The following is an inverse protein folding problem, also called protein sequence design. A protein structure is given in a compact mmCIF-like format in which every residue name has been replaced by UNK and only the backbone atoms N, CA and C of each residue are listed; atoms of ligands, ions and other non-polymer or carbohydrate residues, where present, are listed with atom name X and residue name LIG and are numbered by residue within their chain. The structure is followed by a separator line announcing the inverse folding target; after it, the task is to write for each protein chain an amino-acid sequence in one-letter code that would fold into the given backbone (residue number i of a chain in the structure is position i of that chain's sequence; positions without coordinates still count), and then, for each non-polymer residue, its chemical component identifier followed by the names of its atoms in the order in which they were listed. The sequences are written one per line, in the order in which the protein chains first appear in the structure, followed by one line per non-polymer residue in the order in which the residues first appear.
data_IF_246720661030
#
_entry.id   IF_246720661030
#
_cell.length_a   1.000
_cell.length_b   1.000
_cell.length_c   1.000
_cell.angle_alpha   90.00
_cell.angle_beta   90.00
_cell.angle_gamma   90.00
#
_symmetry.space_group_name_H-M   'P 1'
#
loop_
_entity.id
_entity.type
_entity.pdbx_description
1 polymer ?
#
# COMPACT_ATOMS: atom_id res chain seq x y z
N UNK A 1 10.14 -25.84 -6.07
CA UNK A 1 11.26 -26.00 -5.54
C UNK A 1 11.20 -27.03 -3.73
N UNK A 2 11.81 -27.15 -3.23
CA UNK A 2 11.99 -27.54 -1.93
C UNK A 2 11.06 -26.58 -1.41
N UNK A 3 10.26 -27.24 -0.13
CA UNK A 3 9.68 -25.85 0.16
C UNK A 3 10.43 -25.27 1.89
N UNK A 4 11.57 -25.69 1.77
CA UNK A 4 12.77 -24.95 2.84
C UNK A 4 13.37 -24.12 2.03
N UNK A 5 13.83 -24.10 0.65
CA UNK A 5 14.11 -23.29 -0.21
C UNK A 5 13.51 -21.92 -0.44
N UNK A 6 12.07 -22.18 -0.65
CA UNK A 6 11.65 -21.20 -0.60
C UNK A 6 11.18 -19.62 0.78
N UNK A 7 10.97 -21.30 1.75
CA UNK A 7 11.27 -20.54 2.73
C UNK A 7 12.11 -19.20 3.42
N UNK A 8 13.51 -19.90 3.28
CA UNK A 8 14.66 -18.89 2.88
C UNK A 8 14.79 -17.83 2.18
N UNK A 9 13.81 -18.02 0.85
CA UNK A 9 13.73 -16.38 0.26
C UNK A 9 13.16 -15.68 0.64
N UNK A 10 11.87 -15.81 1.42
CA UNK A 10 11.21 -14.66 2.73
C UNK A 10 11.84 -14.60 3.21
N UNK A 11 12.30 -15.19 4.47
CA UNK A 11 13.29 -15.12 5.54
C UNK A 11 13.94 -13.79 4.94
N UNK A 12 15.33 -14.31 3.69
CA UNK A 12 16.25 -13.36 3.31
C UNK A 12 15.33 -11.88 2.30
N UNK A 13 14.62 -11.95 1.90
CA UNK A 13 13.51 -10.63 1.46
C UNK A 13 13.13 -9.85 2.70
N UNK A 14 12.16 -10.42 3.53
CA UNK A 14 11.96 -9.77 4.67
C UNK A 14 13.11 -8.67 5.29
N UNK A 15 14.20 -9.57 5.58
CA UNK A 15 15.24 -9.31 6.54
C UNK A 15 16.47 -8.13 5.59
N UNK A 16 15.43 -7.61 4.51
CA UNK A 16 16.75 -6.25 3.52
C UNK A 16 15.62 -5.40 4.62
N UNK A 17 14.93 -4.73 5.74
CA UNK A 17 14.56 -4.09 6.05
C UNK A 17 15.62 -3.24 7.39
N UNK A 18 16.24 -4.96 7.62
CA UNK A 18 17.06 -4.60 8.72
C UNK A 18 18.57 -5.16 8.91
N UNK A 19 18.35 -4.79 7.29
CA UNK A 19 20.30 -4.77 6.32
C UNK A 19 20.80 -3.02 6.15
N UNK A 20 21.28 -3.04 7.20
CA UNK A 20 22.08 -1.93 7.11
C UNK A 20 23.51 -1.42 5.97
N UNK A 21 23.34 -1.97 4.82
CA UNK A 21 23.78 -1.79 3.51
C UNK A 21 23.13 -1.72 2.81
N UNK A 22 21.75 -2.37 2.56
CA UNK A 22 20.39 -1.82 1.89
C UNK A 22 19.64 -0.21 2.19
N UNK A 23 20.15 -0.15 3.49
CA UNK A 23 19.44 0.91 4.33
C UNK A 23 20.57 2.10 4.44
N UNK A 24 21.82 1.92 4.13
CA UNK A 24 22.57 2.80 3.74
C UNK A 24 22.53 2.88 1.98
N UNK A 25 22.40 2.05 1.31
CA UNK A 25 22.12 2.75 0.00
C UNK A 25 21.00 3.13 -0.13
N UNK A 26 19.95 2.95 0.29
CA UNK A 26 18.55 4.00 0.22
C UNK A 26 18.85 5.37 0.85
N UNK A 27 19.48 5.46 1.78
CA UNK A 27 19.55 6.98 2.51
C UNK A 27 20.47 7.74 1.74
N UNK A 28 21.21 7.55 0.81
CA UNK A 28 22.00 8.09 -0.35
C UNK A 28 21.34 8.53 -1.16
N UNK A 29 19.73 8.50 -1.36
CA UNK A 29 19.16 9.12 -2.67
C UNK A 29 17.90 9.36 -1.20
N UNK A 30 17.97 9.19 -0.01
CA UNK A 30 16.95 10.07 0.58
C UNK A 30 15.76 9.10 1.16
N UNK A 31 15.97 7.88 0.67
CA UNK A 31 14.96 6.89 0.75
C UNK A 31 15.26 6.13 1.76
N UNK A 32 14.34 5.46 2.46
CA UNK A 32 13.81 3.95 3.40
C UNK A 32 13.66 3.13 2.94
N UNK A 33 14.06 1.69 3.74
CA UNK A 33 13.45 0.44 3.43
C UNK A 33 12.65 0.53 4.45
N UNK A 34 11.54 0.05 4.50
CA UNK A 34 10.28 -0.34 5.67
C UNK A 34 9.58 -1.33 5.19
N UNK A 35 9.05 -2.03 6.52
CA UNK A 35 7.75 -3.16 6.15
C UNK A 35 6.33 -2.37 6.40
N UNK A 36 6.42 -1.59 7.33
CA UNK A 36 5.13 -0.77 7.17
C UNK A 36 5.21 0.66 6.66
N UNK A 37 4.42 0.90 5.89
CA UNK A 37 4.51 2.76 4.90
C UNK A 37 2.83 3.30 5.77
N UNK A 38 3.32 4.50 6.02
CA UNK A 38 1.99 5.53 6.04
C UNK A 38 1.07 5.71 4.98
N UNK A 39 0.26 5.89 4.75
CA UNK A 39 -0.45 6.32 3.70
C UNK A 39 -1.46 6.87 3.69
N UNK A 40 -0.84 8.25 4.37
CA UNK A 40 -1.88 9.49 5.11
C UNK A 40 -2.59 10.38 3.90
N UNK A 41 -3.98 10.51 4.58
CA UNK A 41 -4.22 12.17 3.74
C UNK A 41 -4.98 13.13 4.61
N UNK A 42 -4.66 12.77 6.07
CA UNK A 42 -4.70 14.37 6.80
C UNK A 42 -3.82 14.13 8.07
N UNK A 43 -2.64 13.61 8.14
CA UNK A 43 -1.98 13.94 9.49
C UNK A 43 -1.95 15.12 9.71
N UNK A 44 -1.54 15.66 11.00
CA UNK A 44 -0.91 16.62 11.62
C UNK A 44 -0.11 17.22 11.41
N UNK A 45 0.27 18.51 11.23
CA UNK A 45 1.54 18.82 11.26
C UNK A 45 2.81 18.26 12.05
N UNK A 46 3.75 18.02 11.77
CA UNK A 46 4.95 18.27 12.43
C UNK A 46 4.25 16.59 13.61
N UNK A 47 3.65 15.57 13.45
CA UNK A 47 2.96 14.91 13.92
C UNK A 47 3.45 13.44 13.35
N UNK A 48 3.20 12.55 14.01
CA UNK A 48 2.93 10.59 13.55
C UNK A 48 1.34 10.45 13.50
N UNK A 49 0.39 11.30 13.96
CA UNK A 49 -1.08 10.85 13.86
C UNK A 49 -2.11 12.07 13.51
N UNK A 50 -3.09 11.67 13.36
CA UNK A 50 -4.13 12.06 12.54
C UNK A 50 -5.36 11.63 12.14
N UNK A 51 -6.36 12.24 11.27
CA UNK A 51 -7.32 11.61 10.32
C UNK A 51 -7.05 11.14 9.10
N UNK A 52 -7.63 9.93 9.00
CA UNK A 52 -7.46 9.21 7.72
C UNK A 52 -6.07 8.81 7.39
N UNK A 53 -5.44 7.67 8.28
CA UNK A 53 -4.45 7.42 8.31
C UNK A 53 -4.56 6.42 8.07
N UNK A 54 -3.78 5.48 6.92
CA UNK A 54 -3.65 4.31 7.04
C UNK A 54 -2.16 3.43 6.95
N UNK A 55 -1.83 2.30 7.71
CA UNK A 55 -0.80 1.74 7.70
C UNK A 55 -0.69 0.51 6.64
N UNK A 56 -0.24 0.68 6.09
CA UNK A 56 0.14 -0.44 4.49
C UNK A 56 1.47 -1.26 4.66
N UNK A 57 0.99 -2.53 4.19
CA UNK A 57 2.07 -3.75 4.29
C UNK A 57 2.16 -4.33 3.21
N UNK A 58 2.64 -4.91 2.21
CA UNK A 58 2.92 -6.06 1.76
C UNK A 58 3.46 -7.53 2.28
N UNK A 59 2.38 -8.00 2.45
CA UNK A 59 2.58 -9.04 2.78
C UNK A 59 2.45 -11.41 2.32
N UNK A 60 3.07 -12.24 2.59
CA UNK A 60 3.53 -13.39 1.72
C UNK A 60 2.94 -13.89 2.91
N UNK A 61 2.24 -14.84 2.72
CA UNK A 61 1.54 -16.05 3.37
C UNK A 61 2.73 -17.22 2.87
N UNK A 62 3.56 -18.11 3.89
CA UNK A 62 3.71 -19.35 3.58
C UNK A 62 3.64 -20.38 4.61
N UNK A 63 4.05 -21.70 4.04
CA UNK A 63 3.45 -22.81 4.65
C UNK A 63 5.08 -22.97 5.52
N UNK A 64 5.64 -23.09 6.95
CA UNK A 64 6.59 -23.70 7.58
C UNK A 64 6.97 -24.90 7.45
N UNK A 65 8.17 -24.69 7.17
CA UNK A 65 8.57 -26.65 6.77
C UNK A 65 8.66 -27.20 8.26
N UNK A 66 8.06 -28.16 8.06
CA UNK A 66 7.68 -29.12 9.37
C UNK A 66 6.52 -29.28 10.43
N UNK A 67 5.77 -28.11 10.32
CA UNK A 67 4.68 -27.75 11.35
C UNK A 67 3.28 -27.82 9.81
N UNK A 68 2.59 -28.16 10.84
CA UNK A 68 1.05 -27.54 9.57
C UNK A 68 0.58 -26.40 9.84
N UNK A 69 0.99 -25.63 10.75
CA UNK A 69 0.62 -24.03 10.30
C UNK A 69 1.20 -22.65 8.94
N UNK A 70 0.89 -21.91 9.11
CA UNK A 70 1.53 -21.25 8.36
C UNK A 70 1.85 -19.89 9.05
N UNK A 71 2.76 -19.25 8.38
CA UNK A 71 3.62 -17.91 8.97
C UNK A 71 3.40 -16.78 8.26
N UNK A 72 3.46 -15.36 8.48
CA UNK A 72 3.11 -14.41 7.55
C UNK A 72 4.56 -13.63 7.58
N UNK A 73 5.42 -12.92 6.71
CA UNK A 73 5.98 -12.21 6.61
C UNK A 73 5.67 -10.61 5.88
N UNK A 74 5.78 -9.59 6.13
CA UNK A 74 5.85 -8.73 5.68
C UNK A 74 7.01 -7.83 4.71
N UNK A 75 6.47 -8.01 3.59
CA UNK A 75 7.71 -7.91 2.47
C UNK A 75 8.56 -6.25 2.43
N UNK A 76 9.47 -5.95 1.87
CA UNK A 76 10.45 -4.41 2.13
C UNK A 76 9.95 -3.68 0.89
N UNK A 77 9.73 -2.26 1.25
CA UNK A 77 9.06 -1.48 0.70
C UNK A 77 10.14 -0.12 0.69
N UNK A 78 10.42 0.26 -0.34
CA UNK A 78 11.68 1.40 -0.40
C UNK A 78 10.55 2.72 -0.96
N UNK A 79 10.61 3.96 0.10
CA UNK A 79 10.26 5.40 -0.27
C UNK A 79 10.87 5.56 0.32
N UNK A 80 10.79 7.40 0.20
CA UNK A 80 10.93 8.28 0.92
C UNK A 80 10.53 8.08 2.46
N UNK A 81 10.34 8.61 3.66
CA UNK A 81 10.29 8.50 4.83
C UNK A 81 9.28 8.81 5.26
N UNK A 82 8.52 7.59 5.96
CA UNK A 82 6.84 7.66 6.52
C UNK A 82 6.74 8.83 7.14
N UNK A 83 7.79 9.56 8.41
CA UNK A 83 7.69 10.44 8.62
C UNK A 83 7.04 12.65 8.01
N UNK A 84 8.22 12.52 6.97
CA UNK A 84 8.19 13.47 5.70
C UNK A 84 6.65 13.27 4.58
N UNK A 85 6.38 12.08 4.78
CA UNK A 85 5.45 11.84 3.47
C UNK A 85 5.80 12.43 2.10
N UNK A 86 6.93 13.03 1.74
CA UNK A 86 7.10 13.47 0.51
C UNK A 86 6.12 12.77 -0.74
N UNK A 87 5.43 13.84 -0.66
CA UNK A 87 3.88 13.59 -1.91
C UNK A 87 3.74 14.37 -2.93
N UNK A 88 3.27 14.63 -4.18
CA UNK A 88 2.82 15.69 -5.14
C UNK A 88 1.65 15.17 -5.27
N UNK A 89 1.26 16.28 -6.31
CA UNK A 89 -0.24 16.41 -6.52
C UNK A 89 0.07 16.87 -8.24
N UNK A 90 -0.83 15.83 -8.54
CA UNK A 90 -1.19 15.21 -9.94
C UNK A 90 -2.72 15.46 -10.53
N UNK A 91 -3.03 15.91 -11.49
CA UNK A 91 -4.39 16.15 -11.73
C UNK A 91 -4.76 14.83 -11.62
N UNK A 92 -6.35 14.68 -11.20
CA UNK A 92 -7.15 12.98 -11.43
C UNK A 92 -6.95 12.75 -12.66
N UNK A 93 -7.19 13.32 -13.91
CA UNK A 93 -7.66 13.37 -15.11
C UNK A 93 -6.34 12.29 -15.66
N UNK A 94 -5.03 12.63 -15.33
CA UNK A 94 -4.23 11.98 -15.09
C UNK A 94 -3.87 10.51 -15.40
N UNK A 95 -4.62 10.05 -13.95
CA UNK A 95 -4.70 8.95 -13.45
C UNK A 95 -5.84 8.01 -14.43
N UNK A 96 -5.09 6.68 -15.09
CA UNK A 96 -6.19 5.97 -16.08
C UNK A 96 -5.70 4.32 -15.12
N UNK A 97 -7.39 3.97 -15.11
CA UNK A 97 -7.45 2.40 -15.07
C UNK A 97 -8.04 1.11 -15.88
N UNK A 98 -8.06 -0.02 -15.77
CA UNK A 98 -8.89 -0.31 -16.65
C UNK A 98 -9.85 -1.39 -15.51
N UNK A 99 -10.97 -1.37 -16.46
CA UNK A 99 -12.54 -2.05 -15.77
C UNK A 99 -12.70 -2.85 -17.02
N UNK A 100 -13.89 -3.58 -16.11
CA UNK A 100 -14.71 -4.42 -16.95
C UNK A 100 -14.33 -5.79 -16.46
N UNK A 101 -13.40 -5.93 -15.68
CA UNK A 101 -13.19 -7.66 -14.63
C UNK A 101 -14.22 -7.91 -13.92
N UNK A 102 -14.63 -6.59 -13.19
CA UNK A 102 -15.78 -6.81 -12.55
C UNK A 102 -17.21 -7.36 -12.98
N UNK A 103 -17.04 -7.52 -14.68
CA UNK A 103 -18.06 -8.17 -14.97
C UNK A 103 -17.67 -9.60 -16.07
N UNK A 104 -16.46 -9.94 -16.09
CA UNK A 104 -15.66 -10.60 -16.93
C UNK A 104 -15.98 -10.22 -19.08
N UNK A 105 -16.17 -8.98 -18.65
CA UNK A 105 -16.05 -8.38 -19.94
C UNK A 105 -14.69 -7.24 -20.35
N UNK A 106 -14.76 -7.73 -21.77
CA UNK A 106 -13.38 -6.64 -22.23
C UNK A 106 -13.00 -5.32 -21.64
N UNK A 107 -11.42 -5.52 -21.25
CA UNK A 107 -10.75 -4.06 -20.40
C UNK A 107 -10.57 -3.36 -21.00
N UNK A 108 -11.91 -1.85 -20.57
CA UNK A 108 -11.65 -0.66 -21.16
C UNK A 108 -10.35 0.58 -20.18
N UNK A 109 -10.27 1.24 -20.96
CA UNK A 109 -9.75 1.87 -20.25
C UNK A 109 -9.97 3.38 -19.97
N UNK A 110 -10.20 3.66 -18.59
CA UNK A 110 -10.91 4.74 -17.76
C UNK A 110 -10.25 5.69 -17.22
N UNK A 111 -10.39 7.18 -17.28
CA UNK A 111 -9.87 8.22 -16.35
C UNK A 111 -10.07 7.34 -14.82
N UNK A 112 -9.62 7.74 -13.49
CA UNK A 112 -9.72 7.83 -12.29
C UNK A 112 -11.13 8.86 -11.69
N UNK A 113 -11.07 10.29 -12.61
CA UNK A 113 -13.05 10.92 -12.56
C UNK A 113 -13.80 10.34 -13.00
N UNK A 114 -13.75 9.47 -13.81
CA UNK A 114 -14.43 8.77 -14.68
C UNK A 114 -15.10 7.64 -13.57
N UNK A 115 -13.97 6.97 -12.84
CA UNK A 115 -14.26 5.76 -12.17
C UNK A 115 -14.76 6.47 -10.81
N UNK A 116 -14.63 7.67 -10.55
CA UNK A 116 -15.09 8.38 -9.35
C UNK A 116 -16.07 8.44 -9.06
N UNK A 117 -16.27 9.07 -10.81
CA UNK A 117 -17.67 9.83 -11.35
C UNK A 117 -19.34 9.14 -11.27
N UNK A 118 -18.74 7.79 -11.66
CA UNK A 118 -19.55 6.79 -11.83
C UNK A 118 -19.43 5.63 -11.24
N UNK A 119 -18.94 5.98 -10.25
CA UNK A 119 -18.48 4.35 -9.46
C UNK A 119 -19.18 3.34 -9.48
N UNK A 120 -20.65 3.56 -9.36
CA UNK A 120 -21.61 2.35 -9.33
C UNK A 120 -22.42 1.59 -10.23
N UNK A 121 -21.47 1.90 -11.36
CA UNK A 121 -21.47 1.19 -12.56
C UNK A 121 -20.45 0.55 -12.99
N UNK A 122 -19.18 0.62 -11.98
CA UNK A 122 -18.14 0.23 -12.31
C UNK A 122 -18.07 -0.92 -10.98
N UNK A 123 -19.15 -0.93 -10.39
CA UNK A 123 -19.42 -2.51 -9.38
C UNK A 123 -19.54 -3.64 -9.77
N UNK A 124 -19.50 -4.96 -9.34
CA UNK A 124 -19.72 -6.66 -9.63
C UNK A 124 -21.36 -6.49 -9.01
N UNK A 125 -22.02 -5.91 -8.13
CA UNK A 125 -22.93 -6.21 -7.27
C UNK A 125 -23.50 -4.51 -7.16
N UNK A 126 -23.96 -3.43 -7.81
CA UNK A 126 -24.11 -2.07 -7.90
C UNK A 126 -25.53 -1.99 -6.65
N UNK A 127 -25.96 -2.92 -6.42
CA UNK A 127 -27.02 -2.98 -5.27
C UNK A 127 -26.48 -3.04 -3.93
N UNK A 128 -25.17 -3.26 -3.56
CA UNK A 128 -23.99 -3.78 -2.43
C UNK A 128 -23.76 -2.20 -1.83
N UNK A 129 -23.93 -1.09 -2.98
CA UNK A 129 -23.93 0.21 -1.99
C UNK A 129 -25.54 0.60 -2.10
N UNK A 130 -25.71 0.91 -1.12
CA UNK A 130 -26.84 1.50 -0.71
C UNK A 130 -27.26 2.95 -0.97
N UNK A 131 -28.50 3.37 -0.72
CA UNK A 131 -29.29 4.68 -0.92
C UNK A 131 -29.20 5.08 -2.33
N UNK A 132 -29.36 6.08 -2.93
CA UNK A 132 -29.17 6.68 -4.31
C UNK A 132 -27.80 7.41 -5.08
N UNK A 133 -26.51 7.13 -3.98
CA UNK A 133 -25.56 7.74 -4.52
C UNK A 133 -24.79 6.85 -5.58
N UNK A 134 -24.92 7.78 -7.03
CA UNK A 134 -23.66 6.95 -8.16
C UNK A 134 -22.35 7.42 -7.88
N UNK A 135 -21.83 8.14 -7.24
CA UNK A 135 -20.18 8.83 -7.53
C UNK A 135 -19.49 9.36 -6.04
N UNK A 136 -18.69 9.02 -5.96
CA UNK A 136 -17.95 9.36 -4.55
C UNK A 136 -16.88 10.75 -5.45
N UNK A 137 -16.75 10.90 -6.77
CA UNK A 137 -15.83 12.60 -6.57
C UNK A 137 -16.57 13.91 -6.32
N UNK A 138 -15.91 14.63 -5.81
CA UNK A 138 -16.25 15.90 -5.29
C UNK A 138 -15.38 16.57 -6.17
N UNK A 139 -16.77 17.41 -6.74
CA UNK A 139 -15.87 18.20 -8.40
C UNK A 139 -15.53 19.43 -7.51
N UNK A 140 -16.11 20.42 -6.66
CA UNK A 140 -14.89 21.12 -6.34
C UNK A 140 -13.74 21.42 -5.49
N UNK A 141 -13.59 20.19 -5.23
CA UNK A 141 -12.34 19.47 -4.20
C UNK A 141 -11.24 18.47 -5.50
N UNK A 142 -11.97 17.02 -5.81
CA UNK A 142 -10.83 16.66 -6.54
C UNK A 142 -10.73 17.10 -8.03
N UNK A 143 -10.41 17.91 -7.77
CA UNK A 143 -9.05 18.10 -8.94
C UNK A 143 -7.80 17.47 -9.49
N UNK A 144 -7.41 17.87 -8.04
CA UNK A 144 -5.94 16.81 -8.26
C UNK A 144 -5.86 15.46 -7.02
N UNK A 145 -5.14 14.83 -7.18
CA UNK A 145 -4.71 13.16 -6.27
C UNK A 145 -3.52 13.46 -5.54
N UNK A 146 -3.53 13.37 -4.23
CA UNK A 146 -2.39 13.16 -2.90
C UNK A 146 -1.58 12.22 -3.82
N UNK A 147 0.29 12.12 -4.22
CA UNK A 147 0.39 11.07 -4.52
C UNK A 147 2.26 10.54 -4.00
N UNK A 148 2.26 9.39 -3.16
CA UNK A 148 2.81 8.65 -3.36
C UNK A 148 4.06 7.55 -4.05
N UNK A 149 5.14 7.34 -4.32
CA UNK A 149 5.80 6.82 -4.98
C UNK A 149 6.76 5.52 -4.90
N UNK A 150 6.10 4.56 -4.43
CA UNK A 150 7.24 3.45 -3.54
C UNK A 150 7.50 2.34 -4.72
N UNK A 151 8.50 1.16 -4.15
CA UNK A 151 8.99 -0.31 -4.83
C UNK A 151 9.20 -1.32 -4.10
N UNK A 152 8.45 -1.82 -3.81
CA UNK A 152 8.44 -3.18 -3.61
C UNK A 152 8.83 -4.26 -3.65
N UNK A 153 9.62 -5.17 -2.87
CA UNK A 153 10.22 -6.65 -3.28
C UNK A 153 9.54 -7.75 -2.97
N UNK A 154 9.17 -8.72 -3.74
CA UNK A 154 9.17 -9.98 -3.54
C UNK A 154 9.47 -11.05 -3.77
N UNK A 155 9.43 -11.98 -3.02
CA UNK A 155 10.69 -13.24 -2.62
C UNK A 155 10.48 -14.33 -3.82
N UNK A 156 10.07 -13.48 -5.30
CA UNK A 156 10.06 -14.43 -6.20
C UNK A 156 11.37 -15.57 -6.94
N UNK A 157 11.44 -16.99 -6.45
CA UNK A 157 12.08 -17.63 -7.26
C UNK A 157 12.56 -17.62 -8.27
N UNK A 158 13.62 -18.19 -9.06
CA UNK A 158 14.65 -18.11 -10.32
C UNK A 158 13.58 -18.90 -10.92
N UNK A 159 12.76 -19.63 -10.70
CA UNK A 159 11.35 -20.14 -11.93
C UNK A 159 9.96 -20.58 -10.62
N UNK A 160 9.18 -19.34 -11.21
CA UNK A 160 7.81 -19.65 -10.42
C UNK A 160 7.27 -18.70 -10.02
N UNK A 161 6.22 -18.35 -9.39
CA UNK A 161 5.24 -17.48 -9.12
C UNK A 161 5.26 -17.15 -7.43
N UNK A 162 5.29 -15.99 -6.68
CA UNK A 162 4.92 -15.75 -5.48
C UNK A 162 3.72 -15.09 -5.68
N UNK A 163 2.75 -15.49 -4.39
CA UNK A 163 1.33 -15.17 -4.30
C UNK A 163 1.58 -14.20 -2.89
N UNK A 164 0.90 -12.87 -2.71
CA UNK A 164 1.09 -11.28 -2.19
C UNK A 164 -0.04 -10.95 -1.87
N UNK A 165 -0.43 -10.37 -1.01
CA UNK A 165 -1.48 -9.25 -0.82
C UNK A 165 -0.80 -7.90 -0.41
N UNK A 166 -1.32 -6.74 -0.91
CA UNK A 166 -1.54 -5.65 -0.23
C UNK A 166 -2.74 -6.02 1.40
N UNK A 167 -2.10 -5.38 2.19
CA UNK A 167 -2.63 -5.12 3.39
C UNK A 167 -2.86 -3.80 3.77
N UNK A 168 -4.19 -3.39 4.12
CA UNK A 168 -4.20 -2.09 4.57
C UNK A 168 -4.69 -1.89 5.96
N UNK A 169 -4.31 -1.59 6.93
CA UNK A 169 -5.39 -1.12 8.29
C UNK A 169 -4.80 0.34 8.30
N UNK A 170 -6.64 0.86 8.41
CA UNK A 170 -7.25 2.26 8.56
C UNK A 170 -7.21 2.28 9.99
N UNK A 171 -6.81 3.29 10.66
CA UNK A 171 -7.15 3.98 12.29
C UNK A 171 -8.27 4.21 12.30
N UNK A 172 -8.95 4.37 11.36
CA UNK A 172 -10.74 5.17 11.68
C UNK A 172 -11.83 4.15 11.80
N UNK A 173 -11.09 3.62 10.47
CA UNK A 173 -12.24 2.35 9.95
C UNK A 173 -12.42 1.25 11.17
N UNK A 174 -14.00 0.74 10.85
CA UNK A 174 -14.56 -0.25 11.62
C UNK A 174 -15.46 -1.12 10.78
N UNK A 175 -16.17 -2.42 11.31
CA UNK A 175 -17.07 -2.79 10.63
C UNK A 175 -18.49 -2.28 10.58
N UNK A 176 -18.92 -1.92 9.47
CA UNK A 176 -20.28 -1.00 8.88
C UNK A 176 -19.88 0.35 9.27
N UNK A 177 -18.90 0.91 9.48
CA UNK A 177 -18.47 2.57 9.05
C UNK A 177 -17.11 2.65 9.02
N UNK A 178 -16.91 2.30 7.32
CA UNK A 178 -15.89 2.59 6.81
C UNK A 178 -15.15 4.18 6.82
N UNK A 179 -13.95 4.49 7.26
CA UNK A 179 -13.44 5.82 7.18
C UNK A 179 -13.20 5.74 5.48
N UNK A 180 -12.29 4.50 5.05
CA UNK A 180 -11.78 4.69 3.35
C UNK A 180 -12.44 3.32 2.35
N UNK A 181 -12.50 3.62 1.58
CA UNK A 181 -12.56 2.52 0.20
C UNK A 181 -11.24 2.88 -0.68
N UNK A 182 -11.13 1.48 -0.44
CA UNK A 182 -9.72 1.51 -1.35
C UNK A 182 -10.31 0.85 -3.13
N UNK A 183 -9.58 1.44 -3.80
CA UNK A 183 -9.23 0.67 -5.44
C UNK A 183 -8.14 0.44 -5.60
N UNK A 184 -7.95 -1.19 -5.56
CA UNK A 184 -6.74 -1.33 -6.31
C UNK A 184 -6.42 -1.66 -7.88
N UNK A 185 -5.86 -1.19 -8.28
CA UNK A 185 -5.98 -1.42 -10.03
C UNK A 185 -4.50 -1.60 -10.69
N UNK A 186 -4.50 -2.71 -11.77
CA UNK A 186 -3.51 -3.87 -12.09
C UNK A 186 -3.47 -3.57 -13.79
N UNK A 187 -2.65 -4.26 -14.08
CA UNK A 187 -2.93 -4.54 -15.64
C UNK A 187 -3.84 -5.07 -16.38
N UNK A 188 -4.49 -6.10 -15.17
CA UNK A 188 -5.44 -6.99 -15.34
C UNK A 188 -7.25 -6.09 -15.45
N UNK A 189 -7.20 -5.17 -14.74
CA UNK A 189 -8.52 -4.55 -14.31
C UNK A 189 -8.13 -4.08 -12.89
N UNK A 190 -9.32 -3.77 -12.17
CA UNK A 190 -9.58 -2.74 -11.16
C UNK A 190 -10.57 -3.47 -9.81
N UNK A 191 -10.00 -3.68 -8.33
CA UNK A 191 -11.24 -4.23 -7.56
C UNK A 191 -11.07 -3.01 -6.68
N UNK A 192 -12.86 -3.14 -5.58
CA UNK A 192 -13.00 -2.06 -5.10
C UNK A 192 -13.93 -2.23 -3.94
N UNK A 193 -13.44 -1.62 -2.59
CA UNK A 193 -12.78 -2.84 -1.21
C UNK A 193 -13.24 -1.38 -0.32
N UNK A 194 -14.49 -1.66 0.38
CA UNK A 194 -14.34 -0.90 1.81
C UNK A 194 -13.62 -1.72 3.10
N UNK A 195 -13.12 -0.40 3.66
CA UNK A 195 -12.22 -1.19 4.67
C UNK A 195 -12.50 -1.11 5.76
N UNK A 196 -13.04 -2.17 6.58
CA UNK A 196 -13.31 -2.36 7.84
C UNK A 196 -12.73 -2.92 8.93
N UNK A 197 -11.23 -3.45 8.62
CA UNK A 197 -10.13 -4.02 9.44
C UNK A 197 -10.93 -5.24 10.13
N UNK A 198 -11.72 -6.01 9.62
CA UNK A 198 -12.05 -7.75 10.36
C UNK A 198 -11.92 -8.32 9.82
N UNK A 199 -12.47 -8.18 8.14
CA UNK A 199 -12.18 -9.11 6.90
C UNK A 199 -10.97 -9.20 6.69
N UNK A 200 -11.00 -10.61 5.35
CA UNK A 200 -10.12 -10.95 5.12
C UNK A 200 -8.87 -11.37 5.42
N UNK A 201 -8.85 -11.83 7.01
CA UNK A 201 -7.91 -11.79 7.60
C UNK A 201 -7.01 -12.91 6.79
N UNK A 202 -5.71 -13.51 7.55
CA UNK A 202 -5.08 -14.86 6.99
C UNK A 202 -5.13 -16.06 7.85
N UNK A 203 -5.07 -17.04 6.74
CA UNK A 203 -5.45 -18.32 7.75
C UNK A 203 -4.08 -18.07 8.90
N UNK A 204 -3.02 -17.78 8.80
CA UNK A 204 -2.11 -17.43 9.67
C UNK A 204 -2.72 -17.05 11.74
N UNK A 205 -3.49 -16.20 11.63
CA UNK A 205 -4.03 -15.79 12.70
C UNK A 205 -4.92 -14.28 12.75
N UNK A 206 -4.58 -13.66 13.84
CA UNK A 206 -4.98 -12.54 13.44
C UNK A 206 -3.85 -11.46 13.17
N UNK A 207 -4.09 -10.54 12.46
CA UNK A 207 -3.53 -9.68 11.17
C UNK A 207 -3.56 -8.15 11.36
N UNK A 208 -2.79 -7.35 11.29
CA UNK A 208 -2.87 -5.85 11.19
C UNK A 208 -3.29 -5.69 10.02
N UNK A 209 -4.94 -5.23 9.88
CA UNK A 209 -5.44 -5.04 8.64
C UNK A 209 -6.06 -5.94 7.89
N UNK A 210 -7.11 -5.45 6.62
CA UNK A 210 -7.16 -6.13 5.61
C UNK A 210 -6.37 -6.73 4.67
N UNK A 211 -6.61 -7.75 4.19
CA UNK A 211 -6.23 -8.13 2.54
C UNK A 211 -6.69 -7.33 1.74
N UNK A 212 -6.04 -6.84 0.47
CA UNK A 212 -6.79 -6.75 -0.93
C UNK A 212 -6.68 -7.39 -1.70
N UNK A 213 -7.95 -7.87 -2.72
CA UNK A 213 -7.77 -8.67 -3.33
C UNK A 213 -8.21 -8.11 -5.14
N UNK A 214 -7.78 -9.25 -5.95
CA UNK A 214 -8.14 -8.63 -7.20
C UNK A 214 -9.36 -9.09 -7.20
N UNK A 215 -10.98 -8.24 -8.08
CA UNK A 215 -12.06 -9.14 -8.16
C UNK A 215 -12.21 -9.67 -9.48
N UNK A 216 -12.26 -10.87 -9.76
CA UNK A 216 -11.88 -11.62 -10.92
C UNK A 216 -14.19 -11.95 -10.86
N UNK A 217 -14.54 -11.03 -11.55
CA UNK A 217 -16.09 -10.88 -11.55
C UNK A 217 -17.06 -11.73 -10.71
N UNK A 218 -16.25 -10.68 -9.47
CA UNK A 218 -17.19 -11.25 -8.40
C UNK A 218 -17.05 -12.01 -7.29
N UNK A 219 -15.75 -13.04 -7.87
CA UNK A 219 -15.02 -13.55 -6.97
C UNK A 219 -13.26 -13.39 -6.64
N UNK A 220 -12.93 -13.58 -5.62
CA UNK A 220 -11.44 -12.61 -5.29
C UNK A 220 -10.60 -13.85 -5.49
N UNK A 221 -9.33 -13.46 -5.98
CA UNK A 221 -8.04 -13.64 -6.04
C UNK A 221 -6.82 -13.16 -5.29
N UNK A 222 -6.49 -13.63 -5.14
CA UNK A 222 -4.33 -13.03 -4.34
C UNK A 222 -4.08 -12.51 -5.81
N UNK A 223 -2.78 -11.79 -5.40
CA UNK A 223 -1.85 -10.86 -6.28
C UNK A 223 -0.82 -12.21 -6.81
N UNK A 224 -0.74 -12.14 -7.95
CA UNK A 224 0.86 -12.81 -8.33
C UNK A 224 2.06 -11.90 -8.57
N UNK A 225 2.99 -12.56 -8.25
CA UNK A 225 4.22 -11.87 -8.82
C UNK A 225 5.15 -12.83 -9.65
N UNK A 226 5.50 -12.72 -10.98
CA UNK A 226 6.43 -13.47 -11.86
C UNK A 226 7.61 -12.40 -12.29
N UNK A 227 8.90 -13.45 -12.12
CA UNK A 227 9.74 -12.50 -12.77
C UNK A 227 9.72 -11.96 -14.90
N UNK A 228 10.32 -10.89 -15.11
CA UNK A 228 9.58 -10.37 -16.12
C UNK A 228 10.45 -11.12 -17.45
N UNK A 229 11.87 -11.89 -16.84
CA UNK A 229 12.39 -12.77 -17.31
C UNK A 229 11.91 -13.97 -18.00
N UNK A 230 11.14 -14.76 -16.74
CA UNK A 230 10.54 -15.89 -16.92
C UNK A 230 9.32 -15.35 -17.94
N UNK A 231 8.42 -14.10 -18.04
CA UNK A 231 7.00 -13.83 -18.33
C UNK A 231 7.32 -13.73 -19.62
N UNK A 232 8.46 -13.25 -20.27
CA UNK A 232 9.04 -13.08 -21.37
C UNK A 232 9.23 -14.25 -22.32
N UNK A 233 10.15 -15.13 -21.64
CA UNK A 233 10.44 -16.47 -21.86
C UNK A 233 8.86 -17.41 -22.01
N UNK A 234 8.07 -17.23 -21.62
CA UNK A 234 6.55 -18.17 -21.80
C UNK A 234 5.97 -17.07 -22.68
N UNK A 235 5.69 -15.83 -23.38
CA UNK A 235 5.28 -15.04 -24.44
C UNK A 235 5.84 -15.51 -25.60
N UNK A 236 7.27 -15.71 -25.75
CA UNK A 236 7.86 -16.15 -26.68
C UNK A 236 7.56 -17.49 -27.40
N UNK A 237 7.44 -18.47 -26.48
CA UNK A 237 7.35 -19.85 -26.48
C UNK A 237 5.68 -19.77 -27.44
N UNK A 238 4.35 -19.16 -26.68
CA UNK A 238 3.46 -19.18 -27.18
C UNK A 238 3.09 -18.69 -28.51
N UNK A 239 3.77 -17.73 -28.60
CA UNK A 239 3.71 -16.29 -29.65
C UNK A 239 4.44 -17.54 -31.01
N UNK A 240 4.89 -18.41 -30.69
CA UNK A 240 5.50 -19.47 -31.85
C UNK A 240 4.17 -19.96 -33.17
N UNK A 241 3.28 -19.95 -32.95
CA UNK A 241 2.41 -20.43 -33.10
C UNK A 241 1.46 -19.48 -34.18
N UNK A 242 1.89 -18.99 -34.92
CA UNK A 242 0.65 -18.82 -36.36
C UNK A 242 0.37 -17.31 -35.87
N UNK A 243 0.50 -15.86 -35.53
CA UNK A 243 0.95 -14.55 -35.97
C UNK A 243 1.63 -13.78 -35.31
N UNK A 244 2.15 -12.44 -36.16
CA UNK A 244 2.68 -11.58 -35.67
C UNK A 244 2.00 -10.36 -35.46
N UNK A 245 1.83 -9.74 -34.71
CA UNK A 245 1.00 -8.51 -34.00
C UNK A 245 2.26 -7.28 -34.32
N UNK A 246 2.08 -6.59 -34.94
CA UNK A 246 2.62 -5.47 -34.99
C UNK A 246 2.30 -4.35 -34.21
N UNK A 247 2.93 -4.55 -33.11
CA UNK A 247 2.89 -3.13 -32.07
C UNK A 247 3.70 -3.44 -30.56
N UNK A 248 5.14 -3.87 -31.15
CA UNK A 248 6.28 -2.96 -30.27
C UNK A 248 6.10 -1.88 -30.45
N UNK A 249 6.38 -1.51 -29.05
CA UNK A 249 6.62 -0.09 -28.35
C UNK A 249 6.10 0.23 -26.92
N UNK A 250 4.66 -0.19 -27.03
CA UNK A 250 3.99 0.23 -26.04
C UNK A 250 3.22 -0.40 -24.80
N UNK A 251 3.54 -2.21 -25.12
CA UNK A 251 3.24 -3.25 -23.97
C UNK A 251 4.42 -3.79 -23.17
N UNK A 252 5.24 -2.74 -22.44
CA UNK A 252 6.44 -3.38 -21.65
C UNK A 252 6.56 -2.15 -20.55
N UNK A 253 5.66 -1.34 -20.87
CA UNK A 253 5.66 -0.16 -19.67
C UNK A 253 4.95 -1.59 -18.57
N UNK A 254 4.78 -0.83 -17.27
CA UNK A 254 3.36 -0.72 -16.11
C UNK A 254 3.24 -2.08 -16.55
N UNK A 255 4.06 -3.22 -16.44
CA UNK A 255 3.71 -4.53 -16.46
C UNK A 255 4.00 -5.01 -14.69
N UNK A 256 4.88 -4.33 -14.10
CA UNK A 256 5.05 -4.14 -12.58
C UNK A 256 4.37 -3.09 -11.74
N UNK A 257 3.43 -2.42 -12.06
CA UNK A 257 2.60 -1.32 -11.31
C UNK A 257 1.01 -1.84 -11.30
N UNK A 258 1.05 -1.03 -9.76
CA UNK A 258 -0.17 -1.52 -9.03
C UNK A 258 -0.30 -0.13 -8.89
N UNK A 259 -1.46 0.47 -8.96
CA UNK A 259 -2.41 1.64 -8.37
C UNK A 259 -2.84 1.36 -6.84
N UNK A 260 -2.58 1.89 -5.81
CA UNK A 260 -3.69 1.28 -4.71
C UNK A 260 -4.07 3.11 -4.06
N UNK A 261 -5.25 3.02 -4.90
CA UNK A 261 -6.42 4.75 -4.59
C UNK A 261 -6.45 4.26 -3.00
N UNK A 262 -6.76 5.56 -2.47
CA UNK A 262 -7.67 5.85 -0.96
C UNK A 262 -8.76 6.57 -1.14
N UNK A 263 -9.86 6.27 -0.98
CA UNK A 263 -11.07 7.51 -1.16
C UNK A 263 -11.15 7.50 0.23
N UNK A 264 -11.58 8.68 1.11
CA UNK A 264 -12.07 8.87 2.02
C UNK A 264 -13.43 9.18 2.18
N UNK A 265 -13.74 8.25 3.61
CA UNK A 265 -15.69 7.94 3.81
C UNK A 265 -15.44 9.16 4.88
N UNK A 266 -16.88 9.50 4.97
CA UNK A 266 -17.79 9.88 6.00
C UNK A 266 -18.46 8.92 6.98
N UNK A 267 -17.73 9.32 8.05
CA UNK A 267 -17.77 8.46 9.41
C UNK A 267 -19.20 8.91 9.95
N UNK A 268 -19.81 7.87 10.70
CA UNK A 268 -21.27 8.44 11.46
C UNK A 268 -20.95 9.51 12.63
N UNK A 269 -19.59 8.73 13.75
CA UNK A 269 -19.06 9.18 14.57
C UNK A 269 -17.89 9.64 14.35
N UNK A 270 -17.43 10.68 13.97
CA UNK A 270 -15.65 11.54 14.27
C UNK A 270 -15.19 12.28 15.86
N UNK A 271 -13.83 11.62 16.07
CA UNK A 271 -13.30 12.07 17.38
C UNK A 271 -12.92 13.60 17.42
N UNK A 272 -13.18 13.52 18.75
CA UNK A 272 -12.88 14.81 20.06
C UNK A 272 -12.00 14.72 20.73
N UNK A 273 -11.14 15.59 21.65
CA UNK A 273 -10.03 15.43 22.12
C UNK A 273 -9.18 16.58 22.62
N UNK A 274 -8.97 16.26 23.65
CA UNK A 274 -7.73 16.92 24.52
C UNK A 274 -6.69 16.58 25.72
N UNK A 275 -5.13 16.46 25.66
CA UNK A 275 -4.18 16.49 26.60
C UNK A 275 -3.86 15.19 27.42
N UNK A 276 -2.13 14.52 27.65
CA UNK A 276 -1.17 14.95 27.50
C UNK A 276 -0.14 14.07 27.56
N UNK A 277 1.09 14.01 26.90
CA UNK A 277 2.74 13.92 26.96
C UNK A 277 3.68 12.49 27.16
N UNK A 278 4.30 12.83 26.55
CA UNK A 278 5.96 12.43 26.46
C UNK A 278 7.11 10.97 26.22
N UNK A 279 8.34 10.92 25.85
CA UNK A 279 9.17 10.38 25.53
C UNK A 279 9.68 9.36 24.77
N UNK A 280 11.02 9.45 24.39
CA UNK A 280 12.59 8.33 24.09
C UNK A 280 12.68 6.61 24.05
N UNK A 281 13.67 6.32 23.47
CA UNK A 281 15.00 6.13 22.42
C UNK A 281 15.53 5.22 22.35
N UNK A 282 16.59 4.35 20.92
CA UNK A 282 17.45 3.77 20.51
C UNK A 282 18.04 2.48 19.43
N UNK A 283 18.79 2.60 18.51
CA UNK A 283 19.35 1.65 18.33
C UNK A 283 19.39 -0.10 18.35
N UNK A 284 20.04 -1.11 17.48
CA UNK A 284 20.19 -0.91 15.85
C UNK A 284 21.66 -2.63 15.83
N UNK A 285 21.65 -3.18 14.75
CA UNK A 285 21.83 -4.46 13.67
C UNK A 285 21.95 -4.78 12.70
N UNK A 286 22.48 -5.42 12.07
CA UNK A 286 24.03 -5.24 11.02
C UNK A 286 23.36 -6.81 9.80
N UNK A 287 23.99 -6.47 8.94
CA UNK A 287 23.86 -7.03 7.36
C UNK A 287 24.65 -8.38 7.01
N UNK A 288 24.03 -9.24 6.06
CA UNK A 288 24.64 -10.27 5.39
C UNK A 288 25.52 -9.93 3.95
N UNK A 289 26.13 -10.79 2.59
CA UNK A 289 26.59 -10.37 1.91
C UNK A 289 26.45 -11.67 0.85
N UNK A 290 26.39 -11.08 -0.46
CA UNK A 290 25.99 -11.96 -2.00
C UNK A 290 26.02 -10.77 -2.94
N UNK A 291 25.76 -11.42 -4.08
CA UNK A 291 25.32 -10.35 -5.23
C UNK A 291 23.81 -10.41 -5.95
N UNK A 292 23.54 -9.44 -5.92
CA UNK A 292 22.06 -8.74 -6.54
C UNK A 292 21.73 -9.90 -7.60
N UNK A 293 20.29 -10.26 -7.60
CA UNK A 293 19.86 -10.95 -8.55
C UNK A 293 18.03 -10.19 -8.80
N UNK A 294 18.09 -8.78 -8.80
CA UNK A 294 16.73 -8.03 -8.43
C UNK A 294 16.52 -7.83 -10.46
N UNK A 295 14.91 -7.75 -10.40
CA UNK A 295 14.24 -7.50 -11.42
C UNK A 295 13.18 -7.19 -11.68
N UNK A 296 12.06 -6.83 -12.44
CA UNK A 296 10.85 -6.15 -12.80
C UNK A 296 10.23 -7.88 -12.28
N UNK A 297 9.47 -7.63 -11.17
CA UNK A 297 7.81 -8.36 -10.96
C UNK A 297 6.70 -7.97 -11.83
N UNK A 298 6.32 -9.07 -12.84
CA UNK A 298 5.23 -8.70 -13.33
C UNK A 298 3.76 -9.21 -12.68
N UNK A 299 3.14 -8.02 -12.55
CA UNK A 299 2.03 -8.72 -11.49
C UNK A 299 0.55 -9.25 -12.63
N UNK A 300 -0.05 -10.05 -11.37
CA UNK A 300 -1.51 -10.66 -11.95
C UNK A 300 -2.00 -10.93 -10.75
N UNK A 301 -2.93 -11.76 -10.85
CA UNK A 301 -3.71 -12.74 -9.91
C UNK A 301 -3.69 -14.46 -9.93
N UNK A 302 -4.33 -14.48 -8.82
CA UNK A 302 -4.20 -16.01 -8.61
C UNK A 302 -5.29 -16.88 -9.08
N UNK A 303 -5.39 -18.11 -8.38
CA UNK A 303 -6.40 -19.13 -8.62
C UNK A 303 -7.71 -18.36 -7.73
N UNK A 304 -9.13 -18.52 -8.14
CA UNK A 304 -10.09 -17.70 -7.28
C UNK A 304 -10.22 -18.39 -5.69
N UNK A 305 -10.10 -17.58 -4.62
CA UNK A 305 -10.30 -17.85 -3.31
C UNK A 305 -11.98 -18.25 -2.37
N UNK A 306 -12.87 -17.44 -3.32
CA UNK A 306 -13.93 -17.17 -2.78
C UNK A 306 -14.97 -15.63 -3.28
N UNK A 307 -15.98 -15.15 -2.64
CA UNK A 307 -16.72 -14.33 -3.17
C UNK A 307 -15.58 -13.13 -3.26
N UNK A 308 -16.23 -11.92 -3.42
CA UNK A 308 -15.43 -10.59 -3.69
C UNK A 308 -16.46 -9.99 -2.58
N UNK A 309 -16.02 -8.83 -2.27
CA UNK A 309 -17.00 -7.70 -0.94
C UNK A 309 -16.60 -6.51 -1.55
N UNK A 310 -17.61 -5.13 -2.13
CA UNK A 310 -17.14 -4.69 -2.68
C UNK A 310 -17.61 -3.42 -1.82
N UNK A 311 -19.16 -2.81 -1.41
CA UNK A 311 -19.93 -2.10 -0.53
C UNK A 311 -20.50 -2.66 0.41
N UNK A 312 -20.47 -3.72 0.78
CA UNK A 312 -21.13 -4.81 1.94
C UNK A 312 -22.68 -4.11 2.21
N UNK A 313 -23.33 -3.94 1.10
CA UNK A 313 -24.80 -3.06 1.44
C UNK A 313 -24.46 -1.50 2.10
N UNK A 314 -23.53 -0.87 2.25
CA UNK A 314 -23.63 -0.02 3.13
C UNK A 314 -24.34 1.22 2.34
N UNK A 315 -24.21 2.54 2.74
CA UNK A 315 -24.55 3.70 2.62
C UNK A 315 -23.49 4.89 2.79
N UNK A 316 -22.29 4.35 1.44
CA UNK A 316 -21.16 5.22 1.95
C UNK A 316 -21.62 6.38 1.40
N UNK A 317 -20.58 7.35 1.98
CA UNK A 317 -20.13 9.16 1.02
C UNK A 317 -19.38 9.50 1.11
N UNK A 318 -18.67 10.03 0.19
CA UNK A 318 -17.32 10.94 -0.06
C UNK A 318 -16.93 11.90 1.07
N UNK A 319 -15.63 11.85 1.70
CA UNK A 319 -15.43 13.04 2.65
C UNK A 319 -14.57 14.02 1.70
N UNK A 320 -15.09 15.04 1.69
CA UNK A 320 -14.35 15.74 0.89
C UNK A 320 -13.57 17.52 1.62
N UNK A 321 -13.49 16.83 2.86
CA UNK A 321 -12.31 17.15 3.72
C UNK A 321 -10.66 16.93 3.45
N UNK A 322 -10.85 15.51 2.74
CA UNK A 322 -9.61 14.67 2.62
C UNK A 322 -9.43 14.51 1.23
N UNK A 323 -8.02 14.68 0.61
CA UNK A 323 -8.38 14.31 -0.58
C UNK A 323 -8.09 12.87 -1.11
N UNK A 324 -8.21 12.31 -2.41
CA UNK A 324 -8.07 11.00 -2.55
C UNK A 324 -6.74 10.52 -3.31
N UNK A 325 -6.14 9.96 -1.99
CA UNK A 325 -4.69 9.27 -2.44
C UNK A 325 -4.07 8.36 -3.31
N UNK A 326 -3.68 8.29 -4.00
CA UNK A 326 -2.94 7.33 -5.07
C UNK A 326 -1.55 6.65 -4.91
N UNK A 327 -1.20 6.12 -4.53
CA UNK A 327 0.13 5.04 -3.88
C UNK A 327 0.50 4.48 -5.02
N UNK A 328 1.80 4.98 -5.91
CA UNK A 328 2.06 4.38 -6.95
C UNK A 328 3.26 3.11 -6.63
N UNK A 329 3.02 1.87 -6.80
CA UNK A 329 3.85 0.61 -6.10
C UNK A 329 4.51 0.24 -7.39
N UNK A 330 5.85 0.27 -7.74
CA UNK A 330 6.73 -0.65 -8.70
C UNK A 330 7.39 -2.31 -8.12
N UNK A 331 6.86 -3.13 -8.52
CA UNK A 331 7.44 -4.52 -7.81
C UNK A 331 8.41 -5.19 -8.65
N UNK A 332 9.17 -5.38 -7.79
CA UNK A 332 10.59 -5.74 -7.82
C UNK A 332 10.85 -7.22 -7.45
N UNK A 333 11.23 -8.51 -8.49
CA UNK A 333 11.44 -9.85 -7.64
C UNK A 333 13.34 -9.81 -7.32
N UNK A 334 13.25 -10.71 -6.11
CA UNK A 334 14.58 -11.20 -5.93
C UNK A 334 13.98 -12.53 -5.37
N UNK A 335 15.74 -13.58 -5.38
CA UNK A 335 15.41 -14.89 -4.97
C UNK A 335 16.44 -14.92 -3.79
N UNK A 336 17.24 -14.19 -3.76
CA UNK A 336 17.94 -14.22 -2.50
C UNK A 336 18.29 -12.69 -1.79
N UNK A 337 17.53 -11.70 -1.38
CA UNK A 337 17.29 -10.52 -0.66
C UNK A 337 18.31 -9.74 -0.93
N UNK A 338 19.25 -9.56 -1.54
CA UNK A 338 20.80 -9.30 -2.09
C UNK A 338 20.00 -7.75 -2.90
N UNK A 339 20.24 -6.34 -2.85
CA UNK A 339 20.38 -5.70 -3.78
C UNK A 339 21.23 -4.83 -3.68
N UNK A 340 22.19 -4.12 -5.08
CA UNK A 340 23.20 -3.28 -5.33
C UNK A 340 23.15 -2.17 -5.55
N UNK A 341 24.36 -1.15 -5.58
CA UNK A 341 23.82 0.35 -5.23
C UNK A 341 23.62 0.94 -6.80
N UNK A 342 23.63 -0.08 -8.07
CA UNK A 342 22.71 0.16 -9.48
C UNK A 342 21.26 0.10 -9.53
N UNK A 343 20.77 -1.10 -8.53
CA UNK A 343 19.43 -1.38 -8.30
C UNK A 343 18.29 -0.34 -7.62
N UNK A 344 19.41 -0.09 -6.51
CA UNK A 344 18.93 1.02 -5.62
C UNK A 344 18.93 2.35 -6.22
N UNK A 345 19.99 2.95 -7.48
CA UNK A 345 19.79 4.11 -8.25
C UNK A 345 18.79 4.04 -9.34
N UNK A 346 18.40 2.92 -9.71
CA UNK A 346 17.15 2.40 -10.52
C UNK A 346 15.98 2.34 -9.95
N UNK A 347 15.81 1.89 -8.72
CA UNK A 347 14.77 2.65 -7.87
C UNK A 347 13.64 3.99 -7.78
N UNK A 348 15.32 4.42 -7.27
CA UNK A 348 15.30 6.21 -7.04
C UNK A 348 15.08 6.79 -8.35
N UNK A 349 15.47 6.50 -9.50
CA UNK A 349 14.88 7.56 -10.61
C UNK A 349 13.41 7.06 -10.85
N UNK A 350 12.90 5.41 -10.85
CA UNK A 350 11.95 5.02 -10.93
C UNK A 350 10.70 5.86 -10.09
N UNK A 351 11.07 5.96 -8.97
CA UNK A 351 10.33 6.38 -7.86
C UNK A 351 10.11 7.92 -8.33
N UNK A 352 11.47 8.51 -8.42
CA UNK A 352 11.04 10.16 -9.15
C UNK A 352 10.76 10.50 -10.63
N UNK A 353 10.27 9.65 -11.61
CA UNK A 353 9.57 9.65 -12.24
C UNK A 353 8.19 10.10 -12.51
N UNK A 354 7.77 9.61 -10.88
CA UNK A 354 6.00 10.25 -10.62
C UNK A 354 6.21 11.08 -10.05
N UNK A 355 7.16 11.88 -9.21
CA UNK A 355 6.89 12.78 -8.56
C UNK A 355 7.33 14.02 -9.94
N UNK A 356 8.16 14.09 -11.04
CA UNK A 356 8.15 14.71 -12.16
C UNK A 356 7.12 14.69 -12.95
N UNK A 357 5.91 13.91 -12.66
CA UNK A 357 4.96 14.38 -12.95
C UNK A 357 4.23 15.62 -12.69
N UNK A 358 4.10 15.46 -11.01
CA UNK A 358 3.31 16.44 -10.13
C UNK A 358 3.14 18.20 -10.41
N UNK A 359 2.40 18.96 -10.55
CA UNK A 359 2.21 20.38 -10.37
C UNK A 359 2.90 20.42 -9.28
N UNK A 360 2.55 20.13 -8.06
CA UNK A 360 2.99 20.46 -6.70
C UNK A 360 3.90 19.30 -6.17
N UNK A 361 5.13 19.49 -5.63
CA UNK A 361 5.71 18.69 -4.78
C UNK A 361 6.30 18.84 -3.52
N UNK A 362 5.80 18.28 -2.21
CA UNK A 362 6.61 18.76 -0.85
C UNK A 362 6.11 17.47 -0.27
N UNK A 363 5.81 17.73 1.30
CA UNK A 363 5.56 17.44 2.27
C UNK A 363 4.03 18.45 2.47
N UNK A 364 2.43 17.24 3.34
CA UNK A 364 2.00 17.96 4.03
C UNK A 364 2.16 17.80 5.53
N UNK A 365 2.77 17.49 5.95
CA UNK A 365 3.76 17.32 7.15
C UNK A 365 4.43 17.94 8.07
N UNK A 366 5.32 18.46 7.30
CA UNK A 366 6.53 19.22 7.70
C UNK A 366 6.82 20.80 7.01
N UNK A 367 6.41 20.93 5.53
CA UNK A 367 6.49 21.99 4.99
C UNK A 367 5.61 23.03 5.55
N UNK A 368 4.38 23.02 6.29
CA UNK A 368 3.14 23.52 7.10
C UNK A 368 2.45 23.47 5.62
N UNK A 369 1.46 24.73 6.22
CA UNK A 369 0.16 25.12 5.45
C UNK A 369 0.88 25.69 3.80
N UNK A 370 1.00 25.11 2.75
CA UNK A 370 1.57 25.45 1.42
C UNK A 370 1.07 26.61 0.45
N UNK A 371 -0.50 25.70 1.16
CA UNK A 371 -1.86 26.03 -0.51
C UNK A 371 -2.10 25.05 -1.09
N UNK A 372 -1.73 24.00 -1.02
CA UNK A 372 -1.64 22.33 -2.17
C UNK A 372 -3.19 22.47 -2.60
N UNK A 373 -3.30 21.91 -3.73
CA UNK A 373 -5.09 21.55 -3.98
C UNK A 373 -5.06 20.22 -3.08
N UNK A 374 -4.45 19.29 -2.79
CA UNK A 374 -4.65 18.13 -1.93
C UNK A 374 -4.36 18.32 -0.40
N UNK A 375 -4.09 19.84 0.14
CA UNK A 375 -4.12 19.79 1.29
C UNK A 375 -5.34 19.85 2.39
N UNK A 376 -5.25 19.37 3.13
CA UNK A 376 -6.29 18.95 4.21
C UNK A 376 -7.35 19.54 5.01
N UNK A 377 -8.74 19.71 5.10
CA UNK A 377 -9.60 20.91 5.81
C UNK A 377 -9.63 20.31 6.84
N UNK A 378 -9.30 20.89 8.15
CA UNK A 378 -9.50 20.96 9.52
C UNK A 378 -8.85 21.73 10.19
N UNK A 379 -8.59 21.62 11.73
CA UNK A 379 -7.25 21.62 12.94
C UNK A 379 -5.67 20.57 12.22
N UNK A 380 -4.73 21.25 12.15
CA UNK A 380 -3.78 20.42 11.86
C UNK A 380 -3.01 20.64 12.70
N UNK A 381 -3.13 20.45 14.16
CA UNK A 381 -2.49 20.71 15.33
C UNK A 381 -3.31 19.13 15.72
N UNK A 382 -2.26 18.20 16.48
CA UNK A 382 -2.22 17.28 17.41
C UNK A 382 -3.24 17.22 18.51
N UNK A 383 -4.42 16.97 18.81
CA UNK A 383 -5.05 17.06 19.90
C UNK A 383 -4.59 15.72 21.24
N UNK A 384 -3.94 16.40 22.09
CA UNK A 384 -3.21 15.99 23.21
C UNK A 384 -3.32 14.85 23.75
N UNK A 385 -4.64 14.14 23.80
CA UNK A 385 -5.00 13.15 24.09
C UNK A 385 -5.23 11.95 23.14
N UNK A 386 -4.86 12.65 21.79
CA UNK A 386 -5.15 11.64 20.50
C UNK A 386 -5.19 9.90 20.78
N UNK A 387 -4.15 9.64 21.48
CA UNK A 387 -4.21 8.22 22.27
C UNK A 387 -5.03 7.88 22.72
N UNK A 388 -5.24 8.12 24.53
CA UNK A 388 -6.68 7.39 24.90
C UNK A 388 -7.26 7.37 24.01
N UNK A 389 -8.33 8.24 23.15
CA UNK A 389 -9.16 8.41 22.45
C UNK A 389 -9.36 7.28 21.95
N UNK A 390 -7.96 6.95 20.86
CA UNK A 390 -7.81 5.85 20.09
C UNK A 390 -7.91 4.85 20.59
N UNK A 391 -6.95 4.68 22.06
CA UNK A 391 -7.41 2.94 22.72
C UNK A 391 -8.38 2.75 23.36
N UNK A 392 -9.11 3.84 23.82
CA UNK A 392 -10.30 3.58 24.19
C UNK A 392 -11.58 2.98 22.94
N UNK A 393 -11.49 3.86 21.67
CA UNK A 393 -12.21 3.35 20.62
C UNK A 393 -11.91 1.77 20.16
N UNK A 394 -10.76 1.52 20.07
CA UNK A 394 -10.43 0.18 19.56
C UNK A 394 -10.51 -0.64 20.66
N UNK A 395 -10.40 -0.47 21.57
CA UNK A 395 -11.25 -1.59 22.73
C UNK A 395 -12.20 -1.46 22.64
N UNK A 396 -13.20 -0.21 22.09
CA UNK A 396 -14.93 -0.55 22.28
C UNK A 396 -15.21 -1.07 21.05
N UNK A 397 -14.23 -1.02 20.26
CA UNK A 397 -14.72 -1.76 18.49
C UNK A 397 -13.92 -3.08 17.83
N UNK A 398 -12.81 -3.60 19.03
CA UNK A 398 -12.11 -4.97 18.49
C UNK A 398 -11.76 -5.68 19.37
N UNK A 399 -12.48 -5.59 20.68
CA UNK A 399 -12.21 -5.97 21.93
C UNK A 399 -10.65 -6.29 22.38
N UNK A 400 -9.65 -5.62 21.77
CA UNK A 400 -7.99 -5.97 21.73
C UNK A 400 -8.04 -4.93 23.02
N UNK A 401 -6.92 -4.92 23.51
CA UNK A 401 -6.42 -3.80 25.08
C UNK A 401 -5.09 -3.72 23.69
N UNK A 402 -4.35 -2.83 24.37
CA UNK A 402 -3.13 -1.95 23.76
C UNK A 402 -2.13 -3.06 24.13
N UNK A 403 -2.06 -3.94 25.08
CA UNK A 403 -1.56 -4.64 25.26
C UNK A 403 -1.47 -5.89 24.83
N UNK A 404 -2.41 -6.31 23.83
CA UNK A 404 -2.86 -7.09 22.87
C UNK A 404 -2.60 -7.12 21.42
N UNK A 405 -2.76 -5.57 21.11
CA UNK A 405 -2.07 -5.08 19.81
C UNK A 405 -0.99 -5.21 19.89
N UNK A 406 -0.19 -4.50 21.09
CA UNK A 406 1.56 -4.75 20.89
C UNK A 406 2.17 -6.11 21.01
N UNK A 407 1.78 -7.11 21.78
CA UNK A 407 2.25 -8.40 21.42
C UNK A 407 1.81 -9.09 19.67
N UNK A 408 0.74 -8.60 19.11
CA UNK A 408 0.92 -9.01 17.91
C UNK A 408 1.42 -8.39 17.17
N UNK A 409 1.85 -6.58 17.00
CA UNK A 409 2.71 -6.38 16.39
C UNK A 409 3.85 -6.77 16.35
N UNK A 410 4.47 -6.91 17.72
CA UNK A 410 5.28 -7.31 17.96
C UNK A 410 6.07 -9.14 17.68
N UNK A 411 4.62 -9.89 17.25
CA UNK A 411 4.89 -10.71 16.36
C UNK A 411 5.16 -10.95 14.93
N UNK A 412 4.56 -9.92 14.17
CA UNK A 412 4.40 -9.62 12.63
C UNK A 412 5.84 -8.62 12.44
N UNK A 413 5.97 -7.85 13.85
CA UNK A 413 7.27 -6.97 12.69
C UNK A 413 8.69 -7.20 13.56
N UNK A 414 8.48 -8.10 14.65
CA UNK A 414 9.93 -9.00 15.22
C UNK A 414 10.06 -7.79 16.83
N UNK A 415 10.61 -8.47 17.36
CA UNK A 415 11.19 -7.83 18.93
C UNK A 415 11.59 -6.41 18.76
N UNK A 416 12.45 -5.39 18.00
CA UNK A 416 13.26 -4.78 17.96
C UNK A 416 11.88 -3.18 16.95
N UNK A 417 11.27 -3.40 17.00
CA UNK A 417 10.07 -2.88 15.41
C UNK A 417 10.16 -1.33 16.43
N UNK A 418 9.89 -1.17 17.55
CA UNK A 418 9.83 0.11 18.45
C UNK A 418 11.10 0.83 18.10
N UNK A 419 12.02 0.28 17.72
CA UNK A 419 13.47 1.47 17.95
C UNK A 419 13.58 1.70 16.50
N UNK A 420 13.26 1.59 15.49
CA UNK A 420 13.44 1.75 14.31
C UNK A 420 12.74 2.90 13.42
N UNK A 421 11.55 3.32 13.94
CA UNK A 421 10.38 4.43 13.89
C UNK A 421 11.04 5.56 14.35
N UNK A 422 11.34 5.26 15.76
CA UNK A 422 12.07 6.50 16.87
C UNK A 422 12.79 7.39 16.36
N UNK A 423 14.15 6.55 15.98
CA UNK A 423 15.00 7.00 15.25
C UNK A 423 15.06 7.83 13.48
N UNK A 424 14.08 7.40 12.97
CA UNK A 424 13.61 7.82 11.82
C UNK A 424 12.66 9.18 12.10
N UNK A 425 11.77 9.47 13.27
CA UNK A 425 11.64 10.62 13.55
C UNK A 425 12.41 11.54 14.16
N UNK A 426 13.19 11.37 15.15
CA UNK A 426 14.11 12.52 15.46
C UNK A 426 14.98 12.74 14.49
N UNK A 427 15.43 11.67 13.36
CA UNK A 427 16.28 12.59 12.26
C UNK A 427 15.64 13.28 11.31
N UNK A 428 14.11 13.10 10.96
CA UNK A 428 13.75 14.13 10.12
C UNK A 428 13.01 15.10 11.05
N UNK A 429 12.96 15.53 12.35
CA UNK A 429 12.90 16.91 12.79
C UNK A 429 14.47 17.31 12.43
N UNK A 430 15.69 16.61 12.49
CA UNK A 430 16.89 17.32 12.71
C UNK A 430 17.08 17.93 11.08
N UNK A 431 16.54 16.96 10.03
CA UNK A 431 16.82 17.63 8.56
C UNK A 431 15.51 18.47 8.42
N UNK A 432 14.13 18.96 9.07
CA UNK A 432 13.66 20.15 8.66
C UNK A 432 14.05 21.25 9.72
N UNK A 433 14.67 21.03 10.72
CA UNK A 433 15.13 21.96 11.75
C UNK A 433 16.39 22.65 10.99
N UNK A 434 17.26 22.20 9.70
CA UNK A 434 18.49 22.11 9.03
C UNK A 434 18.18 23.05 7.81
N UNK A 435 17.15 23.51 6.81
CA UNK A 435 16.56 24.19 5.96
C UNK A 435 16.23 25.67 5.76
#
# INVERSE_FOLDING_TARGET
MPRSEYEGVIERTAGMVQDQTVQRMAKKHGLHVLDVTWEDTARFDDSAVGPNISDMTIQVQHRVSGQSGYQLSCMPVIRYPNFSDISGDIPMDEFFVLVGNERGEDLTKVSLRELLGDLRNYLHEPKSWSGDCQSLLAEERDSHVLVSAQACFLPIPKNGIAEFNPVLFNYQSYEGDPAVLTILATREGTSVTVIDNERDGFEAGQTWGQRLFFNQNGERANLTGQRKSDFIAAFVLESSVDEVPKSQDNHEEGLNLVLLVQVPLKQKEPQHSAWEDDTCVMYSMAAPTGGSDVEEAVIGHGEVEGPFTEIDDLDIERDDRYPVRVTVQFYKATSNGVVSEQDMAEIAVQINKVYQQSDYIGSLVVDGQVGRPTEHAGSHSEPPDWWENFWQRHFANTGQTRDDVMEMLERLLGENWRTASQESAEQAIQESESE
#
